data_IF_314525718783
#
_entry.id   IF_314525718783
#
_cell.length_a   1.000
_cell.length_b   1.000
_cell.length_c   1.000
_cell.angle_alpha   90.00
_cell.angle_beta   90.00
_cell.angle_gamma   90.00
#
_symmetry.space_group_name_H-M   'P 1'
#
loop_
_entity.id
_entity.type
_entity.pdbx_description
1 polymer ?
#
# COMPACT_ATOMS: atom_id res chain seq x y z
N UNK A 1 7.11 2.47 62.96
CA UNK A 1 6.32 4.02 63.27
C UNK A 1 7.44 5.32 62.77
N UNK A 2 7.42 6.09 62.76
CA UNK A 2 5.76 6.84 62.22
C UNK A 2 6.21 7.33 60.43
N UNK A 3 5.40 7.71 59.45
CA UNK A 3 4.23 8.56 59.53
C UNK A 3 4.22 9.08 58.53
N UNK A 4 2.73 8.79 58.08
CA UNK A 4 2.17 9.28 56.83
C UNK A 4 3.04 10.95 56.32
N UNK A 5 2.51 11.53 55.06
CA UNK A 5 2.02 12.76 54.66
C UNK A 5 1.38 12.18 52.89
N UNK A 6 0.05 12.43 53.09
CA UNK A 6 -0.92 12.82 51.75
C UNK A 6 -0.49 13.95 51.71
N UNK A 7 -0.36 14.16 49.84
CA UNK A 7 -0.13 15.33 48.92
C UNK A 7 -1.46 15.31 48.24
N UNK A 8 -2.58 16.27 48.53
CA UNK A 8 -3.91 16.37 47.18
C UNK A 8 -3.37 17.19 46.35
N UNK A 9 -3.98 16.48 45.20
CA UNK A 9 -3.65 17.14 44.19
C UNK A 9 -4.87 17.17 43.38
N UNK A 10 -5.11 18.87 43.56
CA UNK A 10 -6.00 19.53 43.07
C UNK A 10 -6.65 19.42 41.54
N UNK A 11 -7.71 19.33 41.21
CA UNK A 11 -8.18 19.44 39.62
C UNK A 11 -8.95 20.40 39.03
N UNK A 12 -7.90 21.31 38.54
CA UNK A 12 -8.65 22.44 37.96
C UNK A 12 -9.35 22.13 36.35
N UNK A 13 -10.39 22.47 36.52
CA UNK A 13 -11.80 22.50 35.42
C UNK A 13 -11.23 23.52 34.05
N UNK A 14 -10.73 23.14 33.43
CA UNK A 14 -10.64 24.57 32.21
C UNK A 14 -12.60 24.60 31.68
N UNK A 15 -13.03 25.13 31.25
CA UNK A 15 -14.35 25.47 30.90
C UNK A 15 -13.95 25.64 29.19
N UNK A 16 -14.40 24.77 28.45
CA UNK A 16 -14.05 25.29 27.03
C UNK A 16 -15.29 26.13 26.44
N UNK A 17 -15.29 27.48 26.05
CA UNK A 17 -16.38 28.59 25.60
C UNK A 17 -16.65 28.13 24.13
N UNK A 18 -17.55 27.41 23.56
CA UNK A 18 -18.01 27.56 22.25
C UNK A 18 -18.52 28.55 21.99
N UNK A 19 -17.71 28.88 20.51
CA UNK A 19 -18.44 30.11 19.62
C UNK A 19 -19.65 29.65 18.54
N UNK A 20 -20.50 30.50 18.86
CA UNK A 20 -21.40 30.15 17.71
C UNK A 20 -21.33 31.54 16.44
N UNK A 21 -21.31 31.10 15.90
CA UNK A 21 -21.23 31.97 14.68
C UNK A 21 -22.30 32.29 13.74
N UNK A 22 -23.18 33.52 13.72
CA UNK A 22 -24.28 33.25 12.61
C UNK A 22 -23.73 34.12 11.77
N UNK A 23 -24.17 33.70 10.30
CA UNK A 23 -23.92 33.83 9.26
C UNK A 23 -25.89 34.29 8.83
N UNK A 24 -25.82 35.44 8.80
CA UNK A 24 -27.05 36.18 8.29
C UNK A 24 -27.14 36.30 6.47
N UNK A 25 -27.75 35.52 6.51
CA UNK A 25 -28.32 36.16 4.85
C UNK A 25 -28.70 37.25 4.52
N UNK A 26 -28.08 37.78 3.02
CA UNK A 26 -28.51 38.64 2.85
C UNK A 26 -29.66 38.75 1.05
N UNK A 27 -30.61 38.42 0.97
CA UNK A 27 -31.25 38.74 -0.09
C UNK A 27 -31.16 39.98 -0.87
N UNK A 28 -31.02 39.66 -2.34
CA UNK A 28 -30.92 40.64 -3.34
C UNK A 28 -31.85 40.66 -4.38
N UNK A 29 -33.08 40.69 -4.29
CA UNK A 29 -34.11 40.81 -5.65
C UNK A 29 -33.62 41.95 -6.43
N UNK A 30 -33.34 41.77 -7.87
CA UNK A 30 -33.71 42.43 -9.05
C UNK A 30 -33.75 41.96 -10.58
N UNK A 31 -35.18 42.63 -10.75
CA UNK A 31 -35.55 41.48 -11.90
C UNK A 31 -35.03 42.64 -12.67
N UNK A 32 -34.64 42.32 -14.22
CA UNK A 32 -35.14 43.34 -15.46
C UNK A 32 -34.57 41.99 -16.80
N UNK A 33 -35.15 41.95 -17.37
CA UNK A 33 -35.50 40.98 -18.77
C UNK A 33 -34.18 41.91 -19.65
N UNK A 34 -33.50 40.68 -19.94
CA UNK A 34 -33.31 41.13 -22.14
C UNK A 34 -33.09 39.42 -22.53
N UNK A 35 -33.57 38.76 -23.35
CA UNK A 35 -33.53 37.74 -24.30
C UNK A 35 -32.30 37.70 -25.11
N UNK A 36 -31.38 36.73 -25.29
CA UNK A 36 -30.47 36.67 -26.64
C UNK A 36 -29.57 35.08 -26.36
N UNK A 37 -30.32 34.17 -27.54
CA UNK A 37 -30.13 33.06 -27.70
C UNK A 37 -28.45 32.46 -28.02
N UNK A 38 -28.06 31.49 -27.18
CA UNK A 38 -27.11 31.35 -27.04
C UNK A 38 -26.77 30.13 -26.78
N UNK A 39 -26.82 29.04 -28.00
CA UNK A 39 -26.55 27.64 -27.86
C UNK A 39 -25.70 27.21 -27.42
N UNK A 40 -25.72 26.76 -25.86
CA UNK A 40 -24.54 26.38 -25.69
C UNK A 40 -24.04 24.64 -25.67
N UNK A 41 -23.45 24.37 -26.73
CA UNK A 41 -23.41 22.56 -26.73
C UNK A 41 -22.60 21.98 -25.70
N UNK A 42 -23.33 21.82 -24.68
CA UNK A 42 -22.75 21.05 -23.75
C UNK A 42 -22.43 19.56 -24.42
N UNK A 43 -21.58 19.07 -25.04
CA UNK A 43 -20.66 18.02 -25.57
C UNK A 43 -21.09 17.31 -24.41
N UNK A 44 -22.27 16.42 -23.50
CA UNK A 44 -21.90 15.09 -22.89
C UNK A 44 -20.96 13.96 -23.41
N UNK A 45 -19.66 14.32 -23.31
CA UNK A 45 -18.91 13.25 -23.17
C UNK A 45 -19.45 11.77 -22.50
N UNK A 46 -20.62 11.51 -22.75
CA UNK A 46 -20.38 9.96 -21.86
C UNK A 46 -19.31 8.99 -22.58
N UNK A 47 -18.57 8.77 -21.39
CA UNK A 47 -17.78 7.78 -22.38
C UNK A 47 -18.31 6.97 -21.79
N UNK A 48 -18.29 5.90 -23.19
CA UNK A 48 -19.03 4.84 -23.60
C UNK A 48 -17.73 3.68 -23.10
N UNK A 49 -18.24 3.52 -21.65
CA UNK A 49 -17.84 1.78 -21.34
C UNK A 49 -18.09 0.93 -22.43
N UNK A 50 -16.87 0.79 -22.89
CA UNK A 50 -16.62 -0.44 -23.78
C UNK A 50 -16.43 -1.58 -23.02
N UNK A 51 -17.21 -2.23 -23.23
CA UNK A 51 -17.86 -3.64 -21.99
C UNK A 51 -17.13 -4.59 -23.32
N UNK A 52 -15.74 -4.84 -23.09
CA UNK A 52 -15.15 -6.00 -23.78
C UNK A 52 -15.74 -7.46 -23.47
N UNK A 53 -16.49 -7.79 -24.54
CA UNK A 53 -17.11 -8.87 -24.15
C UNK A 53 -16.18 -10.51 -24.44
N UNK A 54 -15.77 -10.54 -23.39
CA UNK A 54 -14.25 -11.70 -23.26
C UNK A 54 -15.35 -13.13 -24.30
N UNK A 55 -15.06 -13.74 -25.12
CA UNK A 55 -15.69 -14.55 -25.60
C UNK A 55 -15.66 -15.94 -24.48
N UNK A 56 -16.42 -16.66 -24.15
CA UNK A 56 -16.72 -17.65 -22.97
C UNK A 56 -16.08 -18.82 -24.13
N UNK A 57 -14.86 -19.64 -23.49
CA UNK A 57 -14.79 -21.03 -23.95
C UNK A 57 -15.06 -22.23 -23.42
N UNK A 58 -16.01 -22.81 -24.27
CA UNK A 58 -16.82 -23.81 -23.40
C UNK A 58 -16.15 -24.93 -22.21
N UNK A 59 -14.51 -25.03 -23.49
CA UNK A 59 -13.17 -25.87 -22.81
C UNK A 59 -12.74 -25.30 -21.51
N UNK A 60 -13.26 -24.39 -20.76
CA UNK A 60 -12.34 -23.45 -20.26
C UNK A 60 -11.05 -22.75 -20.70
N UNK A 61 -10.23 -22.02 -20.25
CA UNK A 61 -9.02 -22.08 -20.55
C UNK A 61 -8.19 -21.94 -19.10
N UNK A 62 -7.21 -22.38 -19.43
CA UNK A 62 -6.04 -22.56 -18.97
C UNK A 62 -5.06 -21.11 -18.87
N UNK A 63 -5.09 -20.02 -17.18
CA UNK A 63 -4.25 -19.21 -17.24
C UNK A 63 -3.45 -18.84 -16.30
N UNK A 64 -1.89 -18.69 -16.50
CA UNK A 64 -0.51 -19.07 -15.86
C UNK A 64 -0.42 -17.13 -14.93
N UNK A 65 0.22 -16.73 -14.05
CA UNK A 65 0.66 -15.75 -13.59
C UNK A 65 0.88 -16.37 -12.07
N UNK A 66 1.87 -15.22 -11.41
CA UNK A 66 1.63 -15.07 -9.78
C UNK A 66 1.25 -13.97 -9.44
N UNK A 67 1.01 -14.35 -7.93
CA UNK A 67 0.29 -13.77 -6.95
C UNK A 67 1.11 -13.60 -6.09
N UNK A 68 2.31 -13.67 -6.22
CA UNK A 68 3.41 -13.46 -4.59
C UNK A 68 4.47 -13.23 -5.50
N UNK A 69 4.56 -11.69 -5.53
CA UNK A 69 6.10 -11.01 -5.97
C UNK A 69 6.56 -10.05 -5.08
N UNK A 70 7.70 -9.77 -5.01
CA UNK A 70 8.12 -8.74 -4.16
C UNK A 70 8.79 -7.38 -5.51
N UNK A 71 8.98 -6.49 -5.26
CA UNK A 71 9.65 -5.22 -5.61
C UNK A 71 10.51 -4.64 -4.65
N UNK A 72 11.12 -3.38 -4.95
CA UNK A 72 12.37 -2.80 -3.99
C UNK A 72 11.36 -1.86 -3.38
N UNK A 73 10.05 -1.91 -3.12
CA UNK A 73 8.98 -1.51 -2.17
C UNK A 73 8.82 -2.30 -1.30
N UNK A 74 9.14 -3.35 -0.89
CA UNK A 74 9.40 -4.09 -0.39
C UNK A 74 10.40 -4.36 0.76
N UNK A 75 10.93 -4.22 1.92
CA UNK A 75 11.80 -4.12 2.68
C UNK A 75 13.30 -5.47 2.28
N UNK A 76 12.18 -6.28 2.33
CA UNK A 76 13.53 -7.73 2.60
C UNK A 76 13.65 -8.12 0.85
N UNK A 77 13.00 -7.49 -0.27
CA UNK A 77 13.78 -7.61 -1.46
C UNK A 77 14.16 -6.61 -1.72
N UNK A 78 14.39 -5.38 -1.30
CA UNK A 78 15.17 -4.33 -1.30
C UNK A 78 16.55 -4.59 -0.60
N UNK A 79 16.78 -5.16 0.71
CA UNK A 79 17.33 -5.80 1.39
C UNK A 79 18.52 -6.77 0.46
N UNK A 80 17.96 -7.62 0.32
CA UNK A 80 18.52 -9.29 -1.08
C UNK A 80 18.97 -8.11 -2.69
N UNK A 81 18.58 -7.09 -3.01
CA UNK A 81 19.40 -6.22 -3.76
C UNK A 81 18.51 -5.90 -4.73
N UNK A 82 17.16 -6.41 -5.02
CA UNK A 82 16.17 -5.93 -5.92
C UNK A 82 16.20 -4.53 -6.13
N UNK A 83 16.22 -4.04 -7.01
CA UNK A 83 15.94 -2.63 -7.74
C UNK A 83 14.75 -2.26 -8.44
N UNK A 84 14.32 -3.33 -9.07
CA UNK A 84 12.58 -3.14 -9.92
C UNK A 84 11.87 -3.46 -9.08
N UNK A 85 10.87 -2.16 -9.65
CA UNK A 85 9.83 -0.91 -9.10
C UNK A 85 8.63 -2.34 -9.84
N UNK A 86 7.25 -1.58 -8.94
CA UNK A 86 6.24 -2.27 -9.79
C UNK A 86 6.32 -2.49 -10.80
N UNK A 87 6.04 -0.63 -11.76
CA UNK A 87 5.63 -0.98 -12.88
C UNK A 87 6.78 -2.06 -13.69
N UNK A 88 8.23 -2.34 -13.26
CA UNK A 88 9.11 -2.91 -13.69
C UNK A 88 8.51 -4.47 -13.95
N UNK A 89 7.53 -4.31 -13.09
CA UNK A 89 7.91 -5.98 -12.50
C UNK A 89 6.34 -6.84 -13.08
N UNK A 90 5.36 -5.69 -13.52
CA UNK A 90 4.28 -5.57 -14.51
C UNK A 90 5.26 -5.91 -16.26
N UNK A 91 6.03 -5.22 -16.20
CA UNK A 91 6.30 -5.36 -17.69
C UNK A 91 7.26 -6.36 -17.75
N UNK A 92 7.98 -6.74 -16.77
CA UNK A 92 8.31 -8.31 -16.60
C UNK A 92 7.77 -9.51 -17.20
N UNK A 93 6.41 -9.45 -16.07
CA UNK A 93 4.66 -10.25 -16.40
C UNK A 93 4.97 -10.03 -18.13
N UNK A 94 4.66 -9.30 -18.51
CA UNK A 94 4.51 -9.40 -19.95
C UNK A 94 5.19 -9.27 -20.80
N UNK A 95 6.01 -10.40 -20.59
CA UNK A 95 7.56 -10.21 -21.22
C UNK A 95 8.80 -9.67 -21.68
N UNK A 96 8.52 -8.26 -21.18
CA UNK A 96 9.93 -7.15 -21.18
C UNK A 96 11.01 -8.29 -20.31
N UNK A 97 11.74 -7.38 -20.91
CA UNK A 97 13.81 -8.05 -20.18
C UNK A 97 13.57 -6.73 -18.73
N UNK A 98 13.93 -7.49 -18.21
CA UNK A 98 14.43 -6.66 -16.79
C UNK A 98 16.13 -7.45 -16.64
N UNK A 99 17.09 -6.15 -16.04
CA UNK A 99 18.38 -6.22 -15.40
C UNK A 99 18.56 -6.47 -14.24
N UNK A 100 18.91 -8.04 -14.03
CA UNK A 100 19.34 -8.37 -12.65
C UNK A 100 20.71 -7.73 -12.13
N UNK A 101 20.40 -7.52 -10.64
CA UNK A 101 21.13 -6.89 -10.23
C UNK A 101 23.05 -7.70 -10.12
N UNK A 102 22.70 -8.98 -11.04
CA UNK A 102 23.94 -9.58 -10.87
C UNK A 102 25.11 -9.07 -12.24
N UNK A 103 23.69 -8.24 -13.13
CA UNK A 103 24.38 -7.66 -14.10
C UNK A 103 24.39 -8.48 -16.09
N UNK A 104 23.04 -9.28 -15.64
CA UNK A 104 22.83 -9.94 -16.41
C UNK A 104 20.98 -10.39 -16.66
N UNK A 105 20.69 -9.99 -18.27
CA UNK A 105 19.16 -9.38 -18.49
C UNK A 105 18.55 -10.73 -17.80
N UNK A 106 17.53 -10.93 -17.58
CA UNK A 106 16.49 -11.53 -17.31
C UNK A 106 15.10 -11.45 -18.11
N UNK A 107 14.59 -12.78 -18.59
CA UNK A 107 13.26 -12.47 -19.70
C UNK A 107 12.35 -13.79 -19.50
N UNK A 108 11.31 -13.73 -19.43
CA UNK A 108 10.18 -14.80 -19.27
C UNK A 108 10.20 -15.27 -20.89
N UNK A 109 9.92 -16.91 -20.99
CA UNK A 109 10.07 -17.75 -21.90
C UNK A 109 8.46 -17.04 -22.64
N UNK A 110 7.66 -17.22 -22.28
CA UNK A 110 6.85 -16.38 -22.30
C UNK A 110 5.87 -16.00 -21.23
N UNK A 111 4.96 -14.34 -22.14
CA UNK A 111 4.22 -13.88 -21.14
C UNK A 111 3.13 -14.20 -19.98
N UNK A 112 3.03 -13.92 -18.58
CA UNK A 112 2.17 -14.28 -18.12
C UNK A 112 0.47 -13.85 -18.02
N UNK A 113 -0.37 -14.53 -17.82
CA UNK A 113 -1.86 -13.99 -18.24
C UNK A 113 -2.59 -13.02 -17.44
N UNK A 114 -2.19 -13.41 -15.82
CA UNK A 114 -2.33 -12.46 -14.94
C UNK A 114 -0.81 -12.24 -14.06
N UNK A 115 -0.75 -11.18 -13.36
CA UNK A 115 0.19 -10.59 -12.08
C UNK A 115 -0.55 -9.87 -10.81
N UNK A 116 0.47 -9.74 -9.83
CA UNK A 116 -0.24 -8.84 -8.99
C UNK A 116 1.24 -8.66 -8.22
N UNK A 117 2.27 -7.32 -8.17
CA UNK A 117 2.99 -7.26 -7.32
C UNK A 117 1.97 -6.89 -5.55
N UNK A 118 2.88 -7.66 -4.99
CA UNK A 118 2.77 -8.13 -3.31
C UNK A 118 3.59 -7.31 -2.19
N UNK A 119 4.07 -6.83 -2.49
CA UNK A 119 5.39 -6.12 -1.28
C UNK A 119 4.79 -6.14 0.07
N UNK A 120 5.07 -6.33 1.11
CA UNK A 120 4.92 -5.95 2.56
C UNK A 120 4.18 -4.89 2.72
N UNK A 121 2.79 -4.76 3.14
CA UNK A 121 2.39 -3.41 3.58
C UNK A 121 3.19 -3.05 5.21
N UNK A 122 3.65 -3.38 5.91
CA UNK A 122 4.59 -3.28 6.84
C UNK A 122 5.31 -2.88 6.34
N UNK A 123 6.87 -1.52 6.50
CA UNK A 123 7.52 -0.90 6.13
C UNK A 123 7.84 -0.68 4.59
N UNK A 124 6.50 -0.65 3.83
CA UNK A 124 6.43 -0.39 2.51
C UNK A 124 7.03 1.02 1.69
N UNK A 125 7.82 0.96 0.98
CA UNK A 125 8.84 2.28 0.44
C UNK A 125 9.62 2.43 1.20
N UNK A 126 10.15 1.87 2.88
CA UNK A 126 10.67 2.41 3.92
C UNK A 126 12.50 2.79 3.60
N UNK A 127 12.77 1.04 3.07
CA UNK A 127 14.29 0.72 2.67
C UNK A 127 14.56 2.14 1.29
N UNK A 128 14.02 2.26 0.39
CA UNK A 128 14.31 3.32 -0.81
C UNK A 128 13.83 4.50 0.06
N UNK A 129 13.50 5.20 1.05
CA UNK A 129 13.59 6.21 1.40
C UNK A 129 14.95 6.13 2.41
N UNK A 130 15.54 5.72 3.32
CA UNK A 130 16.39 5.09 3.80
C UNK A 130 17.94 4.83 2.62
N UNK A 131 17.45 4.86 1.82
CA UNK A 131 18.54 4.76 0.07
C UNK A 131 18.51 6.07 -0.27
N UNK A 132 17.80 6.88 -0.07
CA UNK A 132 17.89 7.95 -0.79
C UNK A 132 18.56 9.37 -0.09
N UNK A 133 19.83 9.68 -0.56
CA UNK A 133 20.39 10.82 -0.12
C UNK A 133 19.38 12.15 0.29
N UNK A 134 18.62 12.26 -0.51
CA UNK A 134 17.98 13.36 -0.08
C UNK A 134 16.78 13.27 0.73
N UNK A 135 16.17 11.79 1.20
CA UNK A 135 15.15 11.61 2.04
C UNK A 135 15.77 11.88 3.47
N UNK A 136 15.10 12.30 4.26
CA UNK A 136 15.31 12.48 5.70
C UNK A 136 15.65 11.55 6.31
N UNK A 137 14.69 10.55 5.85
CA UNK A 137 14.91 8.79 6.77
C UNK A 137 16.26 8.33 6.50
N UNK A 138 16.90 8.89 5.63
CA UNK A 138 18.83 8.58 5.06
C UNK A 138 19.52 9.14 6.21
N UNK A 139 19.04 10.48 7.26
CA UNK A 139 19.65 10.13 7.95
C UNK A 139 19.69 9.49 9.48
N UNK A 140 18.77 8.27 9.64
CA UNK A 140 18.59 7.94 10.82
C UNK A 140 19.58 7.42 10.69
N UNK A 141 20.43 6.82 12.37
CA UNK A 141 21.25 5.88 12.63
C UNK A 141 21.58 4.86 11.83
N UNK A 142 20.64 4.30 11.87
CA UNK A 142 20.99 2.78 11.36
C UNK A 142 20.26 2.79 9.97
N UNK A 143 19.94 3.36 9.23
CA UNK A 143 19.42 3.80 7.79
C UNK A 143 20.25 3.05 7.10
N UNK A 144 21.76 3.74 6.59
CA UNK A 144 22.69 3.01 6.28
C UNK A 144 22.72 1.63 5.94
N UNK A 145 23.23 0.67 7.31
CA UNK A 145 23.45 -0.79 7.64
C UNK A 145 21.81 -1.40 7.02
N UNK A 146 20.20 -0.84 7.31
CA UNK A 146 19.71 -1.17 6.81
C UNK A 146 19.30 -1.43 5.34
N UNK A 147 19.89 -0.11 4.58
CA UNK A 147 18.94 -0.02 3.41
C UNK A 147 20.14 -0.35 2.32
N UNK A 148 21.54 -0.31 2.50
CA UNK A 148 23.15 -0.37 1.86
C UNK A 148 23.71 -1.51 2.57
N UNK A 149 23.44 -2.78 3.36
CA UNK A 149 24.20 -3.33 3.28
C UNK A 149 25.31 -3.79 2.40
N UNK A 150 26.97 -3.89 2.69
CA UNK A 150 27.56 -4.00 2.32
C UNK A 150 28.49 -5.86 2.49
N UNK A 151 28.40 -5.64 3.86
CA UNK A 151 29.02 -7.31 4.04
C UNK A 151 27.87 -8.45 4.52
N UNK A 152 27.80 -9.74 4.78
CA UNK A 152 27.36 -10.61 5.56
C UNK A 152 27.07 -10.26 7.07
N UNK A 153 27.53 -9.56 7.67
CA UNK A 153 27.18 -9.24 8.91
C UNK A 153 25.97 -7.96 8.77
N UNK A 154 26.68 -7.08 8.11
CA UNK A 154 25.44 -6.01 8.33
C UNK A 154 24.32 -6.48 7.44
N UNK A 155 24.21 -7.06 6.65
CA UNK A 155 23.10 -7.97 5.91
C UNK A 155 22.32 -8.54 7.61
N UNK A 156 23.09 -9.55 8.05
CA UNK A 156 21.71 -10.16 9.27
C UNK A 156 21.87 -8.52 10.22
N UNK A 157 22.40 -7.81 10.61
CA UNK A 157 22.31 -7.12 11.83
C UNK A 157 20.81 -5.81 10.67
N UNK A 158 21.10 -6.16 9.33
CA UNK A 158 19.89 -5.01 8.61
C UNK A 158 18.44 -5.62 9.30
N UNK A 159 18.45 -7.01 8.43
CA UNK A 159 17.12 -8.40 9.30
C UNK A 159 16.90 -8.15 10.55
N UNK A 160 17.60 -8.29 11.40
CA UNK A 160 17.80 -7.80 13.31
C UNK A 160 16.66 -6.09 13.01
N UNK A 161 16.95 -5.22 12.47
CA UNK A 161 16.72 -3.92 12.69
C UNK A 161 15.54 -3.89 12.06
N UNK A 162 14.75 -4.81 10.95
CA UNK A 162 14.15 -4.77 10.42
C UNK A 162 12.87 -5.53 11.12
N UNK A 163 13.23 -6.34 11.93
CA UNK A 163 12.53 -7.16 13.03
C UNK A 163 12.05 -6.49 14.18
N UNK A 164 13.03 -5.80 14.76
CA UNK A 164 13.21 -4.89 15.80
C UNK A 164 11.97 -3.36 15.27
N UNK A 165 12.23 -3.28 14.38
CA UNK A 165 11.30 -2.13 13.71
C UNK A 165 9.48 -2.83 13.74
N UNK A 166 9.09 -3.99 13.46
CA UNK A 166 7.68 -4.51 12.53
C UNK A 166 7.59 -5.57 13.74
N UNK A 167 7.62 -5.73 14.76
CA UNK A 167 7.62 -6.90 16.00
C UNK A 167 7.50 -6.19 17.43
N UNK A 168 6.96 -6.62 18.51
CA UNK A 168 6.67 -5.93 19.55
C UNK A 168 8.43 -5.82 20.29
N UNK A 169 9.02 -4.44 20.06
CA UNK A 169 10.07 -4.30 20.31
C UNK A 169 9.85 -2.83 21.50
N UNK A 170 11.05 -2.01 21.51
CA UNK A 170 10.88 -0.70 22.38
C UNK A 170 11.24 0.15 21.09
N UNK A 171 11.33 -0.39 19.46
CA UNK A 171 11.64 0.21 18.39
C UNK A 171 10.20 0.24 17.54
N UNK A 172 9.25 -0.47 17.60
CA UNK A 172 8.35 -1.17 16.96
C UNK A 172 7.75 0.28 16.55
N UNK A 173 7.56 0.38 14.94
CA UNK A 173 7.01 1.92 14.62
C UNK A 173 7.69 2.57 14.77
N UNK A 174 9.05 2.87 15.04
CA UNK A 174 10.18 4.03 15.15
C UNK A 174 10.66 4.53 14.14
N UNK A 175 10.20 4.08 12.56
CA UNK A 175 10.11 4.34 11.33
C UNK A 175 9.59 4.55 10.23
N UNK A 176 8.14 4.42 10.71
CA UNK A 176 6.76 4.25 10.46
C UNK A 176 6.02 5.64 9.99
N UNK A 177 6.44 6.09 8.87
CA UNK A 177 6.02 7.20 8.22
C UNK A 177 4.62 6.54 7.32
N UNK A 178 3.73 7.25 7.86
CA UNK A 178 2.54 7.09 6.80
C UNK A 178 2.38 7.76 5.32
N UNK A 179 2.62 8.36 5.22
CA UNK A 179 3.08 9.41 3.60
C UNK A 179 3.95 8.49 2.75
N UNK A 180 4.76 7.71 3.23
CA UNK A 180 5.87 7.37 2.37
C UNK A 180 5.06 5.44 2.09
N UNK A 181 4.42 5.07 2.98
CA UNK A 181 3.30 3.96 2.91
C UNK A 181 2.34 4.46 2.14
N UNK A 182 1.22 5.72 2.09
CA UNK A 182 0.60 6.15 1.55
C UNK A 182 1.44 6.06 -0.15
N UNK A 183 2.28 6.99 -0.50
CA UNK A 183 3.08 7.23 -1.65
C UNK A 183 3.47 5.73 -2.40
N UNK A 184 4.01 4.93 -1.81
CA UNK A 184 4.19 3.61 -2.41
C UNK A 184 3.24 2.92 -2.52
N UNK A 185 2.20 3.07 -1.74
CA UNK A 185 1.06 1.99 -2.35
C UNK A 185 0.28 2.63 -3.51
N UNK A 186 -0.35 4.02 -3.82
CA UNK A 186 -0.62 4.72 -4.71
C UNK A 186 0.24 4.21 -5.99
N UNK A 187 1.50 4.10 -5.68
CA UNK A 187 2.78 3.73 -6.92
C UNK A 187 2.01 2.38 -7.66
N UNK A 188 2.06 1.34 -6.75
CA UNK A 188 1.62 -0.14 -6.50
C UNK A 188 0.27 0.04 -7.71
N UNK A 189 -0.84 0.43 -6.91
CA UNK A 189 -2.29 0.75 -7.46
C UNK A 189 -2.07 1.23 -9.02
N UNK A 190 -1.54 2.33 -9.04
CA UNK A 190 -1.09 2.84 -10.19
C UNK A 190 -0.90 2.57 -11.52
N UNK A 191 0.26 1.53 -10.85
CA UNK A 191 0.96 0.60 -11.76
C UNK A 191 0.12 -0.82 -12.15
N UNK A 192 -0.28 -1.18 -11.19
CA UNK A 192 -1.32 -1.85 -11.38
C UNK A 192 -2.39 -1.65 -12.68
N UNK A 193 -3.04 -0.76 -12.52
CA UNK A 193 -3.94 0.21 -13.17
C UNK A 193 -3.80 0.29 -14.62
N UNK A 194 -2.24 0.64 -15.11
CA UNK A 194 -1.57 0.88 -16.20
C UNK A 194 -1.50 -0.55 -16.88
N UNK A 195 -1.33 -1.05 -16.15
CA UNK A 195 -1.22 -2.46 -16.72
C UNK A 195 -2.07 -3.81 -17.33
N UNK A 196 -3.46 -2.70 -16.79
CA UNK A 196 -4.60 -4.04 -16.61
C UNK A 196 -4.92 -3.92 -17.88
N UNK A 197 -4.85 -4.87 -18.50
CA UNK A 197 -5.46 -4.88 -20.14
C UNK A 197 -6.62 -6.23 -20.01
N UNK A 198 -8.00 -5.74 -19.77
CA UNK A 198 -8.90 -6.65 -19.73
C UNK A 198 -9.06 -7.66 -21.26
N UNK A 199 -8.76 -8.98 -21.13
CA UNK A 199 -8.34 -9.90 -22.63
C UNK A 199 -7.22 -9.93 -22.51
N UNK A 200 -5.90 -9.33 -22.42
CA UNK A 200 -4.89 -9.61 -23.05
C UNK A 200 -3.78 -9.82 -21.73
N UNK A 201 -4.14 -9.29 -20.33
CA UNK A 201 -3.19 -9.06 -19.26
C UNK A 201 -4.22 -8.96 -17.74
N UNK A 202 -4.29 -9.33 -17.10
CA UNK A 202 -5.03 -8.96 -15.81
C UNK A 202 -4.08 -8.67 -14.93
N UNK A 203 -3.67 -7.53 -14.27
CA UNK A 203 -2.61 -6.72 -13.50
C UNK A 203 -3.80 -6.39 -12.01
N UNK A 204 -3.19 -7.34 -10.78
CA UNK A 204 -4.19 -7.31 -9.98
C UNK A 204 -3.16 -5.94 -8.81
N UNK A 205 -4.05 -5.19 -8.54
CA UNK A 205 -4.09 -4.30 -6.92
C UNK A 205 -3.53 -5.53 -6.10
N UNK A 206 -2.57 -5.40 -4.98
CA UNK A 206 -2.48 -6.76 -3.91
C UNK A 206 -1.03 -5.82 -3.47
N UNK A 207 -1.11 -6.46 -1.97
CA UNK A 207 0.21 -6.65 -1.44
C UNK A 207 -0.22 -7.49 0.04
N UNK A 208 1.19 -7.98 0.66
CA UNK A 208 1.21 -9.05 1.45
C UNK A 208 1.03 -8.29 3.01
N UNK A 209 0.48 -8.59 3.91
CA UNK A 209 0.10 -8.63 5.31
C UNK A 209 0.55 -9.86 6.09
N UNK A 210 1.48 -9.46 6.64
CA UNK A 210 2.66 -9.46 7.51
C UNK A 210 2.86 -9.86 9.01
N UNK A 211 2.44 -10.75 9.68
CA UNK A 211 2.44 -11.47 10.76
C UNK A 211 3.21 -12.20 11.55
N UNK A 212 3.35 -12.65 12.80
CA UNK A 212 3.66 -14.12 13.32
C UNK A 212 2.47 -14.52 14.20
N UNK A 213 2.77 -15.91 14.78
CA UNK A 213 1.94 -16.30 15.79
C UNK A 213 2.73 -16.04 17.05
N UNK A 214 1.99 -15.93 18.24
CA UNK A 214 2.43 -15.32 19.03
C UNK A 214 3.39 -16.25 20.15
N UNK A 215 2.67 -17.54 19.80
CA UNK A 215 3.35 -18.81 20.77
C UNK A 215 4.55 -19.62 19.43
N UNK A 216 4.28 -19.37 18.64
CA UNK A 216 5.79 -20.45 18.14
C UNK A 216 6.09 -19.52 17.08
N UNK A 217 6.04 -18.08 17.46
CA UNK A 217 6.38 -17.38 15.66
C UNK A 217 6.50 -17.79 14.86
N UNK A 218 5.52 -18.69 14.54
CA UNK A 218 5.49 -19.04 12.79
C UNK A 218 4.30 -17.71 11.80
N UNK A 219 5.17 -17.77 10.91
CA UNK A 219 4.77 -16.78 9.86
C UNK A 219 3.13 -16.93 9.88
N UNK A 220 2.48 -15.87 9.84
CA UNK A 220 1.12 -16.36 9.27
C UNK A 220 0.28 -14.87 8.21
N UNK A 221 2.15 -14.91 7.62
CA UNK A 221 1.34 -14.00 5.58
C UNK A 221 0.42 -14.45 5.37
N UNK A 222 -0.03 -13.40 4.36
CA UNK A 222 -1.01 -13.33 3.12
C UNK A 222 -1.00 -12.57 2.43
N UNK A 223 -1.66 -12.89 0.73
CA UNK A 223 -1.49 -11.86 0.00
C UNK A 223 -2.74 -11.36 -0.04
N UNK A 224 -2.82 -10.31 0.27
CA UNK A 224 -4.42 -9.57 0.04
C UNK A 224 -4.31 -8.98 -1.49
N UNK A 225 -5.43 -9.53 -2.52
CA UNK A 225 -5.61 -9.07 -3.71
C UNK A 225 -6.71 -8.09 -3.94
N UNK A 226 -7.20 -7.06 -4.54
CA UNK A 226 -8.22 -6.75 -4.66
C UNK A 226 -8.79 -7.37 -5.96
N UNK A 227 -10.29 -6.82 -5.93
CA UNK A 227 -11.25 -7.05 -7.29
C UNK A 227 -11.23 -5.66 -7.54
N UNK A 228 -10.67 -5.17 -9.17
CA UNK A 228 -11.15 -4.35 -9.90
C UNK A 228 -9.82 -3.60 -9.60
N UNK A 229 -9.94 -2.04 -10.14
CA UNK A 229 -9.43 -0.94 -9.69
C UNK A 229 -9.11 -0.04 -8.64
N UNK A 230 -9.66 -0.51 -7.92
CA UNK A 230 -9.91 -0.04 -6.40
C UNK A 230 -9.02 0.05 -5.42
N UNK A 231 -8.64 0.47 -4.40
CA UNK A 231 -8.00 -0.10 -3.34
C UNK A 231 -7.78 0.99 -2.16
N UNK A 232 -8.19 0.79 -1.08
CA UNK A 232 -8.10 1.96 0.25
C UNK A 232 -6.47 2.49 0.15
N UNK A 233 -6.51 4.03 0.74
CA UNK A 233 -6.03 4.67 0.87
C UNK A 233 -4.61 4.27 1.52
N UNK A 234 -4.53 3.17 1.96
CA UNK A 234 -3.23 2.82 2.80
C UNK A 234 -3.66 1.05 2.81
N UNK A 235 -2.53 0.24 2.64
CA UNK A 235 -2.63 -1.08 3.39
C UNK A 235 -2.79 -1.67 4.99
N UNK A 236 -3.13 -2.36 5.41
CA UNK A 236 -3.48 -2.77 6.65
C UNK A 236 -2.41 -3.21 6.96
N UNK A 237 -1.90 -3.25 8.02
CA UNK A 237 -0.36 -4.17 8.38
C UNK A 237 -0.44 -4.49 9.56
N UNK A 238 0.78 -4.80 10.45
CA UNK A 238 0.57 -5.40 11.80
C UNK A 238 1.09 -4.49 12.84
N UNK A 239 1.35 -3.02 12.11
CA UNK A 239 1.29 -1.99 12.94
C UNK A 239 -0.23 -1.33 13.20
N UNK A 240 -1.47 -2.12 12.48
CA UNK A 240 -2.37 -1.70 12.62
C UNK A 240 -3.07 -3.07 13.59
N UNK A 241 -2.83 -4.25 13.72
CA UNK A 241 -2.94 -5.29 14.08
C UNK A 241 -2.60 -6.09 13.66
N UNK A 242 -1.85 -7.14 14.64
CA UNK A 242 -1.01 -8.03 14.93
C UNK A 242 -2.06 -9.28 14.69
N UNK A 243 -3.56 -9.23 15.13
CA UNK A 243 -4.25 -10.82 15.01
C UNK A 243 -4.72 -10.26 13.32
N UNK A 244 -4.96 -11.65 12.49
CA UNK A 244 -5.27 -11.88 11.39
C UNK A 244 -6.67 -11.75 11.56
N UNK A 245 -7.66 -11.71 12.41
CA UNK A 245 -9.36 -11.14 12.18
C UNK A 245 -9.35 -9.69 12.13
N UNK A 246 -8.64 -9.13 12.69
CA UNK A 246 -8.69 -8.00 12.32
C UNK A 246 -8.26 -7.21 10.69
N UNK A 247 -7.82 -8.00 10.13
CA UNK A 247 -7.91 -8.01 8.48
C UNK A 247 -8.69 -8.34 7.97
N UNK A 248 -9.60 -9.21 8.54
CA UNK A 248 -10.84 -9.98 7.55
C UNK A 248 -12.15 -8.84 8.21
N UNK A 249 -11.82 -8.09 9.30
CA UNK A 249 -12.68 -7.25 9.80
C UNK A 249 -13.00 -6.10 9.03
N UNK A 250 -11.47 -5.45 8.57
CA UNK A 250 -10.95 -4.34 7.84
C UNK A 250 -11.29 -4.77 6.29
N UNK A 251 -11.02 -6.18 5.64
CA UNK A 251 -11.65 -6.45 4.16
C UNK A 251 -13.13 -6.75 4.39
N UNK A 252 -14.37 -6.79 5.54
CA UNK A 252 -15.11 -6.93 5.19
C UNK A 252 -15.72 -5.55 5.03
N UNK A 253 -15.28 -4.41 5.99
CA UNK A 253 -15.96 -2.96 6.07
C UNK A 253 -15.70 -2.44 4.51
N UNK A 254 -13.97 -2.64 4.33
CA UNK A 254 -14.02 -2.06 2.58
C UNK A 254 -14.80 -2.92 1.27
N UNK A 255 -15.85 -4.08 1.85
CA UNK A 255 -16.55 -4.71 1.02
C UNK A 255 -18.06 -4.03 0.83
N UNK A 256 -18.06 -3.93 2.04
CA UNK A 256 -19.37 -2.19 2.54
C UNK A 256 -19.02 -1.33 1.80
N UNK A 257 -17.94 -0.84 1.67
CA UNK A 257 -17.58 0.43 0.24
C UNK A 257 -17.61 -0.14 -0.76
N UNK A 258 -17.67 -1.35 -1.54
CA UNK A 258 -18.21 -1.56 -2.87
C UNK A 258 -16.10 -2.25 -3.19
N UNK A 259 -15.74 -2.36 -2.22
CA UNK A 259 -13.55 -2.77 -1.99
C UNK A 259 -13.66 -4.28 -2.16
N UNK A 260 -13.93 -5.46 -2.96
CA UNK A 260 -13.73 -6.31 -2.81
C UNK A 260 -12.28 -7.01 -2.76
N UNK A 261 -12.13 -7.74 -1.85
CA UNK A 261 -10.46 -8.76 -1.93
C UNK A 261 -10.84 -10.03 -1.05
N UNK A 262 -9.54 -10.57 -1.37
CA UNK A 262 -9.53 -12.16 -1.33
C UNK A 262 -8.15 -12.00 -0.37
N UNK A 263 -7.84 -12.75 0.51
CA UNK A 263 -6.80 -12.99 1.41
C UNK A 263 -6.30 -14.39 1.35
N UNK A 264 -5.29 -14.56 0.47
CA UNK A 264 -4.36 -16.05 -0.05
C UNK A 264 -3.12 -15.94 1.11
N UNK A 265 -3.29 -17.02 2.20
CA UNK A 265 -2.32 -17.54 2.95
C UNK A 265 -1.07 -18.34 2.07
N UNK A 266 0.24 -18.01 2.63
CA UNK A 266 0.99 -18.81 1.98
C UNK A 266 2.26 -19.48 2.70
N UNK A 267 2.12 -19.14 4.10
CA UNK A 267 3.07 -19.69 5.12
C UNK A 267 2.57 -19.52 6.52
#
# INVERSE_FOLDING_TARGET
MPSKMLGKSTLSKRRASIYFALFTSATITGCSDNASSDKSLTSSMASKEVTQVIPKNPDKNAYFGDLHVHTSYSFDAFLFGVRAEPDDAYRFAQGASLDHVGGFEMKLKSPLDFFSVTDHGVMLGHYRAMADPNHPLSNQPDARVAAQPKTHKERQRAFALARDWVTPSPRQGEINDSKIIQSSWAEIISSANRHNKPGEFTAFIGYEYTTTGEVDQANLHRNVIFAGDKAPLSPFSRLDSENPEDLWRWMDQLRDQGIDSIAIPHN
#
